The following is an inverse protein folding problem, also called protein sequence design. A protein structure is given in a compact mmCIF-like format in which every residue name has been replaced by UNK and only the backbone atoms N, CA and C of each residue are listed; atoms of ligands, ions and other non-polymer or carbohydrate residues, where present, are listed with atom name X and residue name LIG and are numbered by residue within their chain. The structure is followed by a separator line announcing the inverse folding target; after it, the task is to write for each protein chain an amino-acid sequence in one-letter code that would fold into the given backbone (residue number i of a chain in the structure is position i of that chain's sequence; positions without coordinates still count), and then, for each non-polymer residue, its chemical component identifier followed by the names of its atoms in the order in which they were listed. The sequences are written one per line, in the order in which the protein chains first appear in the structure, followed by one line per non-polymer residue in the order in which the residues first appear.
data_IF_173788645796
#
_entry.id   IF_173788645796
#
_cell.length_a   1.000
_cell.length_b   1.000
_cell.length_c   1.000
_cell.angle_alpha   90.00
_cell.angle_beta   90.00
_cell.angle_gamma   90.00
#
_symmetry.space_group_name_H-M   'P 1'
#
loop_
_entity.id
_entity.type
_entity.pdbx_description
1 polymer ?
#
# COMPACT_ATOMS: atom_id res chain seq x y z
N UNK A 1 15.81 14.29 -30.75
CA UNK A 1 14.26 13.94 -30.88
C UNK A 1 13.70 12.64 -30.25
N UNK A 2 14.14 11.88 -30.48
CA UNK A 2 13.37 10.33 -29.76
C UNK A 2 13.70 10.47 -28.03
N UNK A 3 14.42 11.40 -27.65
CA UNK A 3 15.17 10.66 -26.40
C UNK A 3 14.11 11.86 -25.75
N UNK A 4 13.84 13.12 -26.08
CA UNK A 4 13.21 14.24 -25.69
C UNK A 4 11.55 14.03 -25.88
N UNK A 5 11.14 12.72 -26.79
CA UNK A 5 9.74 12.75 -26.55
C UNK A 5 9.79 11.70 -25.53
N UNK A 6 10.34 10.41 -25.18
CA UNK A 6 10.41 9.35 -24.33
C UNK A 6 10.46 10.14 -23.06
N UNK A 7 11.33 11.25 -22.68
CA UNK A 7 11.33 12.34 -21.42
C UNK A 7 9.63 12.46 -21.34
N UNK A 8 9.86 13.78 -22.45
CA UNK A 8 7.95 14.19 -22.35
C UNK A 8 6.75 13.06 -22.25
N UNK A 9 7.04 12.31 -22.73
CA UNK A 9 6.03 10.61 -22.66
C UNK A 9 5.81 10.76 -21.15
N UNK A 10 6.79 10.05 -20.48
CA UNK A 10 7.63 9.84 -19.31
C UNK A 10 6.87 10.42 -18.27
N UNK A 11 7.29 12.01 -18.65
CA UNK A 11 6.93 12.84 -17.53
C UNK A 11 5.59 12.86 -17.20
N UNK A 12 4.50 12.85 -18.48
CA UNK A 12 3.14 12.71 -18.85
C UNK A 12 2.52 11.33 -18.12
N UNK A 13 2.94 10.48 -18.26
CA UNK A 13 2.79 9.06 -17.53
C UNK A 13 2.73 9.41 -15.98
N UNK A 14 4.15 9.95 -15.14
CA UNK A 14 4.06 10.34 -14.04
C UNK A 14 3.85 11.63 -13.26
N UNK A 15 2.60 12.22 -14.00
CA UNK A 15 2.19 13.68 -13.74
C UNK A 15 1.53 13.74 -11.81
N UNK A 16 1.03 12.43 -11.99
CA UNK A 16 0.58 12.39 -10.23
C UNK A 16 1.80 12.74 -9.08
N UNK A 17 2.49 11.44 -9.54
CA UNK A 17 3.80 11.69 -8.74
C UNK A 17 4.17 12.78 -8.75
N UNK A 18 4.54 13.32 -9.74
CA UNK A 18 5.49 14.31 -9.81
C UNK A 18 4.97 15.56 -8.87
N UNK A 19 2.43 15.89 -9.36
CA UNK A 19 2.31 16.55 -8.81
C UNK A 19 2.32 16.32 -7.03
N UNK A 20 2.48 15.67 -6.37
CA UNK A 20 2.30 15.46 -4.74
C UNK A 20 3.48 15.92 -4.19
N UNK A 21 3.29 16.63 -3.19
CA UNK A 21 4.90 17.16 -2.20
C UNK A 21 4.58 15.67 -1.29
N UNK A 22 6.46 15.89 -0.62
CA UNK A 22 6.57 14.25 0.15
C UNK A 22 5.20 14.51 1.32
N UNK A 23 4.88 15.59 1.49
CA UNK A 23 4.33 16.19 3.15
C UNK A 23 2.87 15.77 2.56
N UNK A 24 2.49 16.04 1.88
CA UNK A 24 0.69 15.42 1.31
C UNK A 24 0.98 13.92 1.20
N UNK A 25 1.76 13.80 0.67
CA UNK A 25 2.09 11.77 0.04
C UNK A 25 1.84 11.09 1.42
N UNK A 26 3.17 11.54 2.30
CA UNK A 26 2.83 10.85 3.93
C UNK A 26 1.66 11.16 4.49
N UNK A 27 0.70 12.15 4.44
CA UNK A 27 -0.39 12.95 4.95
C UNK A 27 -1.46 11.68 4.69
N UNK A 28 -1.16 11.38 3.16
CA UNK A 28 -2.20 10.65 2.57
C UNK A 28 -1.89 9.19 2.96
N UNK A 29 -1.01 8.46 2.69
CA UNK A 29 -0.57 7.60 3.63
C UNK A 29 -1.00 7.21 4.34
N UNK A 30 -0.49 7.72 5.72
CA UNK A 30 -0.84 7.33 7.31
C UNK A 30 -2.29 7.85 7.62
N UNK A 31 -3.65 8.46 6.59
CA UNK A 31 -4.39 8.45 7.08
C UNK A 31 -5.19 6.97 7.30
N UNK A 32 -5.64 7.33 8.25
CA UNK A 32 -6.98 5.75 8.62
C UNK A 32 -7.86 6.73 8.56
N UNK A 33 -9.04 5.84 8.51
CA UNK A 33 -10.35 6.71 8.55
C UNK A 33 -11.03 6.28 9.66
N UNK A 34 -11.08 7.00 10.94
CA UNK A 34 -11.42 7.19 12.20
C UNK A 34 -10.24 6.82 13.15
N UNK A 35 -8.64 7.36 12.60
CA UNK A 35 -7.92 7.18 13.86
C UNK A 35 -8.16 7.96 14.83
N UNK A 36 -8.55 8.99 14.46
CA UNK A 36 -9.26 10.05 15.63
C UNK A 36 -9.93 9.37 17.44
N UNK A 37 -10.18 7.98 16.93
CA UNK A 37 -10.94 6.85 18.17
C UNK A 37 -9.81 6.45 18.60
N UNK A 38 -8.25 6.45 18.77
CA UNK A 38 -7.25 5.79 18.88
C UNK A 38 -6.99 7.09 19.85
N UNK A 39 -6.75 6.98 21.27
CA UNK A 39 -6.45 7.93 22.11
C UNK A 39 -4.71 7.80 22.11
N UNK A 40 -3.90 9.46 22.83
CA UNK A 40 -2.59 9.39 22.72
C UNK A 40 -1.94 8.16 23.52
N UNK A 41 -2.73 7.46 24.44
CA UNK A 41 -2.03 6.32 25.08
C UNK A 41 -1.96 4.61 24.29
N UNK A 42 -2.37 4.99 22.18
CA UNK A 42 -2.67 3.76 21.80
C UNK A 42 -4.00 2.77 22.36
N UNK A 43 -4.76 3.13 23.01
CA UNK A 43 -5.98 2.52 23.57
C UNK A 43 -7.03 2.52 22.07
N UNK A 44 -7.31 1.13 22.30
CA UNK A 44 -8.36 1.51 21.13
C UNK A 44 -9.59 1.77 22.12
N UNK A 45 -10.55 2.80 22.07
CA UNK A 45 -11.58 3.38 22.09
C UNK A 45 -12.56 2.57 21.31
N UNK A 46 -13.68 1.22 22.08
CA UNK A 46 -14.51 0.70 21.46
C UNK A 46 -15.45 1.21 20.49
N UNK A 47 -14.98 2.12 19.80
CA UNK A 47 -16.46 2.86 19.04
C UNK A 47 -15.99 2.21 17.33
N UNK A 48 -17.16 0.98 17.80
CA UNK A 48 -17.47 0.14 16.55
C UNK A 48 -17.92 0.89 15.06
N UNK A 49 -17.17 1.42 13.86
CA UNK A 49 -17.69 1.76 12.90
C UNK A 49 -18.46 1.23 12.19
N UNK A 50 -19.98 0.84 12.78
CA UNK A 50 -20.97 -0.13 12.29
C UNK A 50 -20.74 0.51 10.47
N UNK A 51 -20.91 1.55 10.00
CA UNK A 51 -20.92 2.00 8.64
C UNK A 51 -19.63 1.57 7.88
N UNK A 52 -18.32 0.92 8.11
CA UNK A 52 -17.38 0.47 7.40
C UNK A 52 -16.94 -0.78 7.92
N UNK A 53 -17.49 -0.81 9.33
CA UNK A 53 -17.10 -2.63 9.66
C UNK A 53 -15.50 -3.09 10.12
N UNK A 54 -15.18 -1.80 10.74
CA UNK A 54 -13.73 -1.58 10.64
C UNK A 54 -13.54 -1.21 11.91
N UNK A 55 -12.64 -2.03 12.36
CA UNK A 55 -11.78 -2.01 14.41
C UNK A 55 -10.46 -1.18 13.62
N UNK A 56 -10.28 -0.10 13.97
CA UNK A 56 -8.55 0.13 14.03
C UNK A 56 -8.06 -0.08 15.25
N UNK A 57 -6.79 -1.12 14.99
CA UNK A 57 -5.50 -1.60 15.36
C UNK A 57 -4.29 -0.76 16.15
N UNK A 58 -4.20 -0.71 16.70
CA UNK A 58 -2.79 0.64 17.39
C UNK A 58 -1.89 -0.10 16.89
N UNK A 59 -0.47 0.43 17.29
CA UNK A 59 0.77 -0.40 16.25
C UNK A 59 1.43 -1.19 17.71
N UNK A 60 0.23 -1.21 18.84
CA UNK A 60 1.41 -2.10 19.93
C UNK A 60 0.46 -3.06 20.36
N UNK A 61 -0.40 -3.25 19.22
CA UNK A 61 -1.87 -3.74 19.47
C UNK A 61 -2.23 -5.29 18.38
N UNK A 62 -0.81 -4.99 17.36
CA UNK A 62 -0.89 -6.22 16.34
C UNK A 62 -0.03 -7.15 16.48
N UNK A 63 -0.54 -8.41 16.74
CA UNK A 63 -0.32 -9.96 17.15
C UNK A 63 1.34 -10.05 15.28
N UNK A 64 3.00 -10.81 16.39
CA UNK A 64 3.69 -10.56 15.19
C UNK A 64 3.08 -11.66 13.94
N UNK A 65 2.35 -12.56 14.58
CA UNK A 65 1.99 -13.77 13.67
C UNK A 65 1.39 -13.57 12.13
N UNK A 66 0.44 -12.31 12.21
CA UNK A 66 -0.31 -11.60 11.58
C UNK A 66 0.46 -11.22 10.55
N UNK A 67 1.26 -9.97 11.44
CA UNK A 67 2.70 -9.59 10.06
C UNK A 67 3.28 -10.95 9.31
N UNK A 68 3.74 -11.87 10.20
CA UNK A 68 4.98 -12.79 9.26
C UNK A 68 3.88 -13.51 8.52
N UNK A 69 2.45 -13.37 8.56
CA UNK A 69 1.44 -13.99 7.66
C UNK A 69 1.23 -12.81 6.21
N UNK A 70 0.99 -12.15 6.81
CA UNK A 70 1.07 -11.22 5.62
C UNK A 70 2.06 -10.79 4.69
N UNK A 71 3.34 -11.04 5.29
CA UNK A 71 4.44 -10.70 5.01
C UNK A 71 5.26 -11.92 3.83
N UNK A 72 4.51 -13.02 4.60
CA UNK A 72 5.11 -14.36 4.20
C UNK A 72 3.86 -14.88 2.55
N UNK A 73 2.98 -14.47 2.53
CA UNK A 73 1.43 -14.51 1.56
C UNK A 73 1.69 -13.43 0.22
N UNK A 74 1.77 -11.88 0.93
CA UNK A 74 2.04 -10.94 0.06
C UNK A 74 3.17 -10.42 -0.73
N UNK A 75 4.22 -10.23 0.19
CA UNK A 75 5.30 -9.40 0.14
C UNK A 75 6.65 -10.47 0.57
N UNK A 76 7.10 -11.49 0.43
CA UNK A 76 7.89 -12.44 1.60
C UNK A 76 9.68 -11.53 1.58
N UNK A 77 9.43 -10.57 0.50
CA UNK A 77 10.66 -9.55 0.94
C UNK A 77 10.52 -8.50 1.09
N UNK A 78 9.52 -8.05 1.82
CA UNK A 78 8.68 -6.91 2.36
C UNK A 78 10.31 -6.05 3.42
N UNK A 79 10.82 -6.41 4.27
CA UNK A 79 11.87 -5.49 5.06
C UNK A 79 13.32 -5.38 4.52
N UNK A 80 13.50 -5.95 2.91
CA UNK A 80 14.70 -6.47 1.99
C UNK A 80 14.30 -5.44 1.04
N UNK A 81 13.42 -5.07 0.50
CA UNK A 81 13.47 -3.92 -0.26
C UNK A 81 12.79 -2.60 -0.83
N UNK A 82 13.14 -1.52 -1.25
CA UNK A 82 12.92 0.00 -1.11
C UNK A 82 11.78 0.28 -2.00
N UNK A 83 10.47 -0.46 -1.18
CA UNK A 83 8.80 -0.45 -1.96
C UNK A 83 8.20 -1.48 -3.29
N UNK A 84 9.32 -1.86 -4.71
CA UNK A 84 9.19 -2.34 -5.33
C UNK A 84 10.50 -3.57 -5.58
N UNK A 85 9.81 -4.46 -6.50
CA UNK A 85 11.12 -5.69 -6.70
C UNK A 85 11.06 -5.50 -8.04
N UNK A 86 12.16 -5.34 -8.58
CA UNK A 86 12.22 -4.91 -9.87
C UNK A 86 12.30 -6.09 -10.96
N UNK A 87 12.66 -7.47 -10.23
CA UNK A 87 12.20 -8.91 -10.97
C UNK A 87 10.60 -9.13 -11.28
N UNK A 88 10.47 -9.07 -10.21
CA UNK A 88 9.07 -9.49 -10.11
C UNK A 88 8.17 -8.46 -11.18
N UNK A 89 8.48 -6.76 -11.06
CA UNK A 89 7.95 -5.94 -12.42
C UNK A 89 8.16 -6.37 -13.53
N UNK A 90 9.25 -6.97 -13.70
CA UNK A 90 9.84 -7.60 -15.17
C UNK A 90 8.80 -8.54 -15.55
N UNK A 91 8.23 -9.34 -14.23
CA UNK A 91 8.02 -10.92 -14.46
C UNK A 91 6.59 -10.34 -15.27
N UNK A 92 5.70 -9.55 -14.61
CA UNK A 92 4.37 -8.83 -14.60
C UNK A 92 4.13 -8.68 -15.62
N UNK A 93 5.19 -7.52 -16.32
CA UNK A 93 5.48 -6.87 -17.45
C UNK A 93 5.80 -7.74 -18.86
N UNK A 94 6.36 -8.62 -18.87
CA UNK A 94 6.79 -9.97 -19.76
C UNK A 94 4.90 -10.68 -19.79
N UNK A 95 4.84 -11.21 -18.47
CA UNK A 95 3.23 -11.97 -18.72
C UNK A 95 2.38 -11.06 -19.41
N UNK A 96 2.18 -9.85 -18.92
CA UNK A 96 1.33 -9.04 -19.97
C UNK A 96 1.40 -8.84 -21.18
N UNK A 97 2.56 -8.69 -21.79
CA UNK A 97 2.34 -8.89 -23.11
C UNK A 97 2.31 -10.08 -23.53
N UNK A 98 2.56 -11.17 -23.07
CA UNK A 98 2.65 -12.77 -23.17
C UNK A 98 0.60 -13.24 -23.33
N UNK A 99 -0.46 -12.08 -23.34
CA UNK A 99 -1.50 -12.41 -22.57
C UNK A 99 -1.47 -13.67 -21.70
N UNK A 100 -0.56 -14.50 -20.52
CA UNK A 100 -0.86 -15.34 -19.98
C UNK A 100 -1.86 -15.09 -18.81
N UNK A 101 -2.45 -15.57 -18.63
CA UNK A 101 -4.05 -15.54 -17.81
C UNK A 101 -3.66 -15.45 -16.32
N UNK A 102 -2.26 -15.72 -16.36
CA UNK A 102 -1.62 -16.00 -14.34
C UNK A 102 -1.78 -14.63 -14.12
N UNK A 103 -2.86 -13.90 -12.99
CA UNK A 103 -1.89 -12.87 -12.43
C UNK A 103 -0.92 -13.00 -11.24
N UNK A 104 0.13 -13.03 -11.54
CA UNK A 104 1.17 -12.82 -10.61
C UNK A 104 1.40 -11.96 -9.54
N UNK A 105 0.81 -12.72 -8.60
CA UNK A 105 1.07 -11.38 -7.46
C UNK A 105 2.18 -10.52 -7.44
N UNK A 106 2.91 -9.78 -8.28
CA UNK A 106 4.24 -9.01 -8.60
C UNK A 106 3.90 -7.50 -7.67
N UNK A 107 3.07 -7.38 -6.99
CA UNK A 107 2.75 -6.08 -6.47
C UNK A 107 3.07 -5.98 -4.89
N UNK A 108 4.50 -5.07 -4.45
CA UNK A 108 4.61 -5.21 -3.21
C UNK A 108 3.63 -4.51 -2.38
N UNK A 109 3.66 -4.44 -0.76
CA UNK A 109 2.56 -4.20 0.36
C UNK A 109 2.44 -2.56 -0.07
N UNK A 110 3.88 -2.30 0.18
CA UNK A 110 3.89 -0.74 -0.47
C UNK A 110 3.07 -0.11 -1.61
N UNK A 111 3.05 -0.84 -2.74
CA UNK A 111 2.70 -0.41 -3.45
C UNK A 111 0.39 -0.21 -3.69
N UNK A 112 0.58 -1.77 -3.30
CA UNK A 112 -1.21 -1.82 -2.68
C UNK A 112 -0.99 -0.76 -1.92
N UNK A 113 -0.74 -0.47 -1.30
CA UNK A 113 -1.09 0.76 0.03
C UNK A 113 -1.04 2.29 -0.84
N UNK A 114 -0.05 2.46 -1.67
CA UNK A 114 -0.19 3.57 -2.20
C UNK A 114 -1.07 3.56 -3.49
N UNK A 115 -1.24 2.47 -3.98
CA UNK A 115 -2.74 1.85 -5.10
C UNK A 115 -4.06 2.62 -3.97
N UNK A 116 -4.32 2.10 -2.80
CA UNK A 116 -5.43 2.30 -2.02
C UNK A 116 -5.85 3.80 -1.34
N UNK A 117 -4.34 4.73 -1.17
CA UNK A 117 -4.63 5.67 -0.76
C UNK A 117 -4.21 7.07 -1.25
N UNK A 118 -3.69 6.83 -2.49
CA UNK A 118 -3.16 8.03 -3.00
C UNK A 118 -3.96 8.22 -4.71
N UNK A 119 -3.69 7.00 -5.28
CA UNK A 119 -4.48 6.73 -6.74
C UNK A 119 -5.88 6.41 -7.16
N UNK A 120 -5.89 6.66 -7.77
CA UNK A 120 -7.58 6.35 -8.74
C UNK A 120 -7.47 4.58 -8.57
N UNK A 121 -9.21 4.09 -8.48
CA UNK A 121 -8.86 2.87 -9.31
C UNK A 121 -9.01 2.19 -10.61
N UNK A 122 -8.54 3.15 -11.75
CA UNK A 122 -8.76 3.09 -13.06
C UNK A 122 -7.63 1.98 -13.02
N UNK A 123 -7.07 1.20 -14.04
CA UNK A 123 -6.49 0.17 -14.50
C UNK A 123 -5.65 0.82 -15.54
N UNK A 124 -4.37 1.49 -15.27
CA UNK A 124 -3.95 2.04 -16.51
C UNK A 124 -2.44 2.03 -16.47
N UNK A 125 -1.42 2.23 -17.55
CA UNK A 125 -0.28 2.13 -17.57
C UNK A 125 0.15 3.40 -16.81
N UNK A 126 -0.10 4.52 -16.86
CA UNK A 126 0.02 5.85 -16.08
C UNK A 126 -0.19 5.98 -14.81
N UNK A 127 -1.25 4.94 -13.89
CA UNK A 127 -1.55 4.45 -12.60
C UNK A 127 -0.10 4.03 -12.30
N UNK A 128 0.19 2.93 -13.18
CA UNK A 128 1.23 1.70 -12.55
C UNK A 128 2.09 2.49 -12.41
N UNK A 129 2.50 2.95 -13.63
CA UNK A 129 4.03 4.13 -13.51
C UNK A 129 4.36 5.18 -12.22
N UNK A 130 2.57 5.48 -11.86
CA UNK A 130 3.18 6.75 -10.64
C UNK A 130 2.93 5.86 -9.50
N UNK A 131 2.50 4.63 -9.02
CA UNK A 131 2.33 3.60 -8.17
C UNK A 131 3.92 3.07 -7.95
N UNK A 132 4.77 3.44 -8.80
CA UNK A 132 6.40 2.23 -8.68
C UNK A 132 6.88 3.72 -8.51
N UNK A 133 7.08 4.42 -8.34
CA UNK A 133 7.37 6.04 -7.95
C UNK A 133 7.31 6.44 -6.87
N UNK A 134 5.49 6.56 -6.24
CA UNK A 134 5.25 7.09 -5.18
C UNK A 134 5.78 5.74 -4.00
N UNK A 135 5.42 4.80 -4.28
CA UNK A 135 6.31 3.26 -3.68
C UNK A 135 7.34 3.71 -2.69
N UNK A 136 8.84 3.97 -3.89
CA UNK A 136 9.98 4.52 -3.38
C UNK A 136 10.12 5.70 -2.60
N UNK A 137 8.91 6.66 -2.91
CA UNK A 137 8.98 8.04 -1.69
C UNK A 137 8.74 7.17 -1.16
N UNK A 138 7.10 6.94 -1.04
CA UNK A 138 7.03 6.47 0.47
C UNK A 138 7.57 5.04 1.45
N UNK A 139 8.30 4.53 1.28
CA UNK A 139 9.34 3.64 1.41
C UNK A 139 10.67 4.85 2.11
N UNK A 140 10.97 5.94 1.67
CA UNK A 140 12.06 7.11 2.17
C UNK A 140 11.96 8.20 3.21
N UNK A 141 10.28 8.09 3.01
CA UNK A 141 9.78 8.67 4.40
C UNK A 141 9.33 8.40 5.38
N UNK A 142 8.63 7.07 5.32
CA UNK A 142 8.23 6.01 6.29
C UNK A 142 8.90 4.93 6.44
N UNK A 143 8.90 4.64 7.61
CA UNK A 143 9.55 3.26 8.35
C UNK A 143 8.31 2.01 8.07
N UNK A 144 9.51 0.36 7.61
CA UNK A 144 8.52 -0.38 7.71
C UNK A 144 7.60 -0.85 8.69
N UNK A 145 7.60 -0.37 9.54
CA UNK A 145 6.14 -0.64 11.16
C UNK A 145 5.24 0.40 10.44
N UNK A 146 5.37 1.79 10.26
CA UNK A 146 4.40 2.34 9.88
C UNK A 146 3.76 2.03 8.93
N UNK A 147 4.54 1.44 7.65
CA UNK A 147 3.58 1.59 6.44
C UNK A 147 3.01 -0.12 6.94
N UNK A 148 2.92 -0.89 7.07
CA UNK A 148 2.19 -2.45 7.46
C UNK A 148 1.77 -1.75 8.80
N UNK A 149 1.56 -1.21 9.57
CA UNK A 149 0.53 -1.03 10.37
C UNK A 149 -0.83 0.03 9.52
N UNK A 150 -0.31 0.73 8.62
CA UNK A 150 -1.07 1.11 8.21
C UNK A 150 -1.59 0.41 7.28
N UNK A 151 -1.21 -0.28 6.27
CA UNK A 151 -1.41 -1.51 5.56
C UNK A 151 -3.22 -2.34 6.23
N UNK A 152 -2.52 -2.55 7.25
CA UNK A 152 -3.15 -3.28 7.87
C UNK A 152 -4.70 -3.15 8.16
N UNK A 153 -4.37 -1.74 8.61
CA UNK A 153 -6.10 -0.82 8.72
C UNK A 153 -6.33 -0.42 7.94
N UNK A 154 -6.29 -0.62 6.45
CA UNK A 154 -6.42 -0.13 5.18
C UNK A 154 -7.16 -1.21 4.04
N UNK A 155 -6.35 -2.08 4.03
CA UNK A 155 -6.41 -3.21 2.97
C UNK A 155 -7.53 -4.21 3.34
N UNK A 156 -8.95 -4.37 2.51
CA UNK A 156 -9.63 -5.34 2.78
C UNK A 156 -8.78 -6.53 2.62
N UNK A 157 -9.41 -7.65 4.02
CA UNK A 157 -8.82 -8.85 4.07
C UNK A 157 -9.95 -9.70 3.28
N UNK A 158 -11.21 -9.68 3.20
CA UNK A 158 -12.28 -10.22 2.06
C UNK A 158 -13.64 -9.90 2.14
N UNK A 159 -14.68 -10.47 1.99
CA UNK A 159 -16.29 -10.15 1.89
C UNK A 159 -16.77 -8.59 3.00
N UNK A 160 -16.74 -7.59 3.05
CA UNK A 160 -17.43 -6.39 3.63
C UNK A 160 -16.02 -6.14 5.15
N UNK A 161 -14.87 -6.37 5.13
CA UNK A 161 -14.17 -6.62 5.85
C UNK A 161 -12.76 -5.33 5.46
N UNK A 162 -12.61 -4.28 5.97
CA UNK A 162 -11.26 -3.28 5.84
C UNK A 162 -10.85 -3.62 7.22
N UNK A 163 -9.10 -3.93 6.84
CA UNK A 163 -8.03 -3.92 8.22
C UNK A 163 -8.53 -5.62 8.47
N UNK A 164 -7.03 -5.95 9.55
CA UNK A 164 -6.85 -6.98 9.85
C UNK A 164 -7.88 -7.54 11.16
N UNK A 165 -8.66 -6.89 11.87
CA UNK A 165 -9.38 -6.36 12.95
C UNK A 165 -10.05 -7.49 13.42
N UNK A 166 -10.60 -9.02 13.03
CA UNK A 166 -11.35 -9.81 13.87
C UNK A 166 -10.59 -10.98 14.49
N UNK A 167 -9.47 -11.51 14.26
CA UNK A 167 -8.56 -12.44 14.25
C UNK A 167 -7.35 -12.37 15.31
N UNK A 168 -7.12 -11.24 15.04
CA UNK A 168 -5.57 -10.64 15.63
C UNK A 168 -4.96 -10.37 17.20
N UNK A 169 -6.48 -10.15 17.96
CA UNK A 169 -6.20 -9.31 19.23
C UNK A 169 -6.85 -10.44 19.82
N UNK A 170 -4.91 -10.98 20.56
CA UNK A 170 -5.28 -12.14 21.15
C UNK A 170 -5.63 -11.33 22.71
N UNK A 171 -6.74 -12.15 23.42
CA UNK A 171 -6.64 -12.57 24.44
C UNK A 171 -5.33 -12.75 25.49
#
# INVERSE_FOLDING_TARGET
IILLSLVLYFQQLTKDASSISDRELKAKILHIPGDELINHNNQILEEYDHSQNTLIVGPNHVNSNIIHALTASEDTLFYKHNGIMPKALLRAMLQDITNSNQSSGGSTITQQLVKNQVLSNKKTYSRKANEIILATRVENLLSKDEIIYTYLNIVPFGHDYNGANITGISS
#
